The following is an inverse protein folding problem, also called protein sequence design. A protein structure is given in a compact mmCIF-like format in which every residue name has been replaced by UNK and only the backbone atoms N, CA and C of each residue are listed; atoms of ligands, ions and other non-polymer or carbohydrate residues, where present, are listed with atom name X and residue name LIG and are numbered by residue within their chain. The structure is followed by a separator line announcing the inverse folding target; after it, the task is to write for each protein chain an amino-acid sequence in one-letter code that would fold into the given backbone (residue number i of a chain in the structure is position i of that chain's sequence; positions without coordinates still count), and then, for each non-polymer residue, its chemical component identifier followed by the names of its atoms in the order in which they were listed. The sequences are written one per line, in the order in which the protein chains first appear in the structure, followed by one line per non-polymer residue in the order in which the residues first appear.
data_IF_376929092590
#
_entry.id   IF_376929092590
#
_cell.length_a   1.000
_cell.length_b   1.000
_cell.length_c   1.000
_cell.angle_alpha   90.00
_cell.angle_beta   90.00
_cell.angle_gamma   90.00
#
_symmetry.space_group_name_H-M   'P 1'
#
loop_
_entity.id
_entity.type
_entity.pdbx_description
1 polymer ?
#
# COMPACT_ATOMS: atom_id res chain seq x y z
N UNK A 1 26.10 -55.95 9.80
CA UNK A 1 25.48 -55.06 9.55
C UNK A 1 26.00 -53.94 9.30
N UNK A 2 26.00 -53.36 7.50
CA UNK A 2 26.94 -52.31 7.48
C UNK A 2 26.34 -51.84 5.76
N UNK A 3 25.75 -51.31 5.38
CA UNK A 3 25.44 -51.17 3.79
C UNK A 3 25.91 -50.03 3.34
N UNK A 4 26.57 -49.64 2.89
CA UNK A 4 26.85 -48.00 2.62
C UNK A 4 26.38 -48.37 0.90
N UNK A 5 25.47 -46.91 0.59
CA UNK A 5 25.46 -46.56 -0.41
C UNK A 5 25.66 -45.09 -1.13
N UNK A 6 26.76 -45.16 -2.05
CA UNK A 6 27.46 -44.15 -2.56
C UNK A 6 25.96 -43.66 -3.75
N UNK A 7 25.70 -42.16 -3.89
CA UNK A 7 25.03 -41.78 -4.55
C UNK A 7 26.27 -41.01 -5.28
N UNK A 8 26.65 -40.41 -6.62
CA UNK A 8 27.22 -39.48 -7.36
C UNK A 8 26.71 -38.27 -7.18
N UNK A 9 27.34 -37.24 -7.16
CA UNK A 9 26.95 -35.63 -6.72
C UNK A 9 27.68 -35.53 -8.61
N UNK A 10 26.40 -34.97 -9.36
CA UNK A 10 26.33 -34.67 -10.69
C UNK A 10 25.31 -33.83 -10.37
N UNK A 11 25.48 -31.95 -10.05
CA UNK A 11 24.41 -30.92 -10.61
C UNK A 11 25.90 -29.43 -10.76
N UNK A 12 26.34 -29.43 -12.21
CA UNK A 12 26.55 -27.90 -12.44
C UNK A 12 25.59 -27.23 -11.81
N UNK A 13 25.43 -26.43 -11.23
CA UNK A 13 25.16 -25.16 -10.44
C UNK A 13 25.25 -23.68 -11.80
N UNK A 14 24.28 -23.87 -12.95
CA UNK A 14 24.57 -23.09 -13.70
C UNK A 14 23.54 -21.69 -12.60
N UNK A 15 24.31 -20.81 -12.50
CA UNK A 15 24.14 -19.36 -11.19
C UNK A 15 22.79 -18.69 -12.49
N UNK A 16 21.76 -18.56 -12.00
CA UNK A 16 21.00 -17.91 -13.08
C UNK A 16 20.97 -16.73 -13.34
N UNK A 17 21.94 -16.30 -14.23
CA UNK A 17 22.34 -14.78 -14.83
C UNK A 17 21.44 -13.96 -14.42
N UNK A 18 21.68 -13.13 -13.73
CA UNK A 18 20.85 -11.57 -13.16
C UNK A 18 20.65 -10.77 -14.48
N UNK A 19 19.86 -10.90 -15.29
CA UNK A 19 19.85 -10.33 -16.49
C UNK A 19 18.53 -9.36 -16.79
N UNK A 20 17.91 -9.60 -15.61
CA UNK A 20 16.30 -8.56 -15.61
C UNK A 20 15.79 -8.03 -14.79
N UNK A 21 15.67 -8.64 -13.64
CA UNK A 21 15.39 -8.51 -12.05
C UNK A 21 16.03 -6.70 -11.77
N UNK A 22 17.23 -7.17 -12.23
CA UNK A 22 18.28 -6.25 -10.93
C UNK A 22 18.42 -4.69 -11.78
N UNK A 23 18.10 -4.33 -13.09
CA UNK A 23 17.64 -3.50 -13.75
C UNK A 23 16.03 -2.65 -13.20
N UNK A 24 15.44 -3.53 -13.21
CA UNK A 24 14.26 -3.48 -12.68
C UNK A 24 13.75 -2.85 -11.01
N UNK A 25 14.89 -3.34 -10.68
CA UNK A 25 15.07 -3.25 -9.11
C UNK A 25 16.03 -2.51 -8.68
N UNK A 26 16.90 -1.94 -9.55
CA UNK A 26 17.57 -0.48 -9.60
C UNK A 26 16.69 0.99 -10.09
N UNK A 27 15.55 0.46 -10.56
CA UNK A 27 14.90 1.56 -10.90
C UNK A 27 13.81 1.77 -10.38
N UNK A 28 13.33 0.72 -8.95
CA UNK A 28 12.61 0.86 -7.99
C UNK A 28 13.51 1.22 -7.17
N UNK A 29 14.34 1.13 -6.86
CA UNK A 29 15.22 1.74 -6.04
C UNK A 29 15.29 3.47 -5.56
N UNK A 30 15.61 3.68 -7.42
CA UNK A 30 16.13 4.89 -7.64
C UNK A 30 14.27 6.04 -7.42
N UNK A 31 13.46 5.62 -7.78
CA UNK A 31 12.48 5.70 -7.93
C UNK A 31 11.58 6.04 -6.50
N UNK A 32 12.03 5.19 -5.45
CA UNK A 32 11.69 5.05 -3.80
C UNK A 32 12.74 5.96 -3.14
N UNK A 33 13.72 6.20 -3.29
CA UNK A 33 14.64 7.01 -3.37
C UNK A 33 14.61 8.79 -3.41
N UNK A 34 13.97 9.34 -4.70
CA UNK A 34 13.18 9.96 -4.80
C UNK A 34 12.58 10.15 -4.18
N UNK A 35 11.65 9.80 -4.16
CA UNK A 35 10.16 10.21 -3.69
C UNK A 35 10.38 9.77 -2.00
N UNK A 36 11.59 9.23 -1.33
CA UNK A 36 11.70 9.74 0.24
C UNK A 36 12.30 10.73 0.42
N UNK A 37 12.89 10.80 -0.45
CA UNK A 37 13.79 12.81 -0.31
C UNK A 37 12.67 14.06 -0.74
N UNK A 38 11.66 13.30 -2.33
CA UNK A 38 10.58 14.63 -2.40
C UNK A 38 9.65 15.00 -0.80
N UNK A 39 9.04 13.94 -0.18
CA UNK A 39 8.61 13.98 0.94
C UNK A 39 9.80 14.70 2.55
N UNK A 40 10.62 14.31 2.11
CA UNK A 40 11.57 14.89 2.94
C UNK A 40 11.78 16.63 2.60
N UNK A 41 11.78 16.84 1.71
CA UNK A 41 11.64 18.63 1.16
C UNK A 41 10.14 19.02 1.64
N UNK A 42 9.12 18.24 1.20
CA UNK A 42 8.06 19.14 1.29
C UNK A 42 7.76 19.04 2.77
N UNK A 43 7.93 18.24 4.13
CA UNK A 43 7.60 18.20 5.49
C UNK A 43 9.02 19.32 6.22
N UNK A 44 9.61 19.73 5.54
CA UNK A 44 10.55 21.21 5.99
C UNK A 44 9.59 22.17 5.64
N UNK A 45 9.35 23.36 6.84
CA UNK A 45 9.13 24.41 7.54
C UNK A 45 9.74 25.53 6.22
N UNK A 46 10.98 25.19 6.55
CA UNK A 46 12.38 26.10 6.25
C UNK A 46 13.76 25.82 4.94
N UNK A 47 13.04 25.42 4.13
CA UNK A 47 13.93 25.11 3.10
C UNK A 47 14.45 26.14 3.04
N UNK A 48 16.68 25.85 2.35
CA UNK A 48 16.76 26.68 1.46
C UNK A 48 16.89 26.85 0.25
N UNK A 49 17.84 28.05 -0.65
CA UNK A 49 17.01 28.03 -1.78
C UNK A 49 17.36 27.06 -2.85
N UNK A 50 18.86 26.22 -2.40
CA UNK A 50 19.33 25.05 -3.23
C UNK A 50 18.25 24.20 -2.97
N UNK A 51 17.53 23.51 -1.94
CA UNK A 51 16.48 22.56 -1.22
C UNK A 51 15.14 23.21 -1.98
N UNK A 52 14.80 24.63 -2.09
CA UNK A 52 13.26 24.41 -2.87
C UNK A 52 13.71 24.61 -4.37
N UNK A 53 14.72 24.29 -5.36
CA UNK A 53 15.10 23.75 -6.35
C UNK A 53 15.28 22.40 -6.59
N UNK A 54 15.67 21.99 -5.51
CA UNK A 54 15.68 20.33 -5.58
C UNK A 54 14.48 20.19 -5.45
N UNK A 55 13.79 20.59 -4.55
CA UNK A 55 12.18 20.37 -4.57
C UNK A 55 11.33 20.25 -5.89
N UNK A 56 11.32 21.57 -6.66
CA UNK A 56 10.66 21.96 -8.02
C UNK A 56 11.06 21.13 -8.97
N UNK A 57 12.41 20.96 -8.72
CA UNK A 57 12.95 19.86 -9.81
C UNK A 57 13.01 18.57 -9.77
N UNK A 58 12.51 17.96 -8.68
CA UNK A 58 12.10 16.52 -8.35
C UNK A 58 10.65 16.29 -8.71
N UNK A 59 9.91 17.80 -8.49
CA UNK A 59 8.12 17.38 -8.77
C UNK A 59 8.34 17.64 -9.92
N UNK A 60 9.18 18.36 -11.10
CA UNK A 60 9.14 18.80 -12.32
C UNK A 60 8.96 17.00 -13.00
N UNK A 61 9.85 16.22 -12.34
CA UNK A 61 10.21 15.21 -12.89
C UNK A 61 8.83 14.00 -12.53
N UNK A 62 7.64 14.37 -12.54
CA UNK A 62 6.23 13.75 -12.34
C UNK A 62 6.37 12.26 -11.36
N UNK A 63 5.14 11.87 -11.83
CA UNK A 63 5.13 10.80 -11.29
C UNK A 63 6.27 9.92 -10.70
N UNK A 64 7.04 9.14 -9.65
CA UNK A 64 7.90 8.88 -9.25
C UNK A 64 7.03 6.88 -9.56
N UNK A 65 5.80 6.57 -9.48
CA UNK A 65 5.29 5.55 -9.96
C UNK A 65 5.27 5.54 -11.76
N UNK A 66 5.62 3.97 -11.68
CA UNK A 66 5.72 3.53 -13.63
C UNK A 66 5.31 2.14 -13.77
N UNK A 67 3.93 1.99 -13.58
CA UNK A 67 3.62 0.59 -13.66
C UNK A 67 3.65 -0.08 -15.02
N UNK A 68 4.58 0.64 -16.04
CA UNK A 68 4.66 0.40 -17.36
C UNK A 68 5.96 -0.85 -17.05
N UNK A 69 6.25 -1.02 -16.11
CA UNK A 69 7.63 -1.79 -15.23
C UNK A 69 6.78 -2.54 -14.77
N UNK A 70 5.60 -3.15 -14.69
CA UNK A 70 5.11 -4.28 -13.64
C UNK A 70 5.09 -5.69 -14.63
N UNK A 71 5.30 -6.47 -14.23
CA UNK A 71 5.42 -7.91 -14.89
C UNK A 71 3.79 -8.23 -14.49
N UNK A 72 3.24 -9.11 -15.97
CA UNK A 72 1.25 -9.34 -15.89
C UNK A 72 1.12 -9.90 -14.39
N UNK A 73 1.96 -10.89 -13.56
CA UNK A 73 1.84 -10.94 -12.37
C UNK A 73 1.78 -10.09 -11.71
N UNK A 74 2.64 -9.04 -10.93
CA UNK A 74 2.53 -8.06 -10.34
C UNK A 74 1.39 -7.22 -10.70
N UNK A 75 0.46 -6.97 -11.96
CA UNK A 75 -0.56 -6.29 -12.75
C UNK A 75 -1.75 -7.25 -11.83
N UNK A 76 -1.63 -8.55 -12.23
CA UNK A 76 -2.73 -9.47 -11.26
C UNK A 76 -2.51 -9.17 -9.76
N UNK A 77 -1.95 -9.10 -9.12
CA UNK A 77 -1.30 -9.23 -7.71
C UNK A 77 -2.36 -8.03 -7.28
N UNK A 78 -2.09 -6.93 -7.86
CA UNK A 78 -2.49 -5.51 -7.39
C UNK A 78 -4.25 -5.99 -8.17
N UNK A 79 -4.90 -6.37 -9.06
CA UNK A 79 -5.99 -6.53 -9.49
C UNK A 79 -6.92 -7.43 -8.38
N UNK A 80 -6.11 -8.71 -8.14
CA UNK A 80 -6.41 -9.38 -6.57
C UNK A 80 -6.73 -8.71 -5.24
N UNK A 81 -5.69 -7.69 -5.14
CA UNK A 81 -6.25 -6.83 -3.60
C UNK A 81 -7.14 -5.91 -3.98
N UNK A 82 -6.76 -5.03 -5.31
CA UNK A 82 -8.26 -4.41 -5.51
C UNK A 82 -9.39 -5.39 -5.44
N UNK A 83 -10.04 -6.11 -5.88
CA UNK A 83 -11.15 -7.66 -5.43
C UNK A 83 -11.24 -7.79 -4.16
N UNK A 84 -10.13 -8.08 -3.40
CA UNK A 84 -9.58 -8.39 -1.57
C UNK A 84 -10.76 -6.99 -1.22
N UNK A 85 -10.63 -5.61 -1.43
CA UNK A 85 -10.80 -4.63 -0.93
C UNK A 85 -12.02 -4.45 -1.43
N UNK A 86 -12.86 -4.25 -2.38
CA UNK A 86 -14.38 -4.54 -2.70
C UNK A 86 -15.03 -5.60 -2.22
N UNK A 87 -13.84 -7.02 -1.90
CA UNK A 87 -14.81 -8.08 -1.11
C UNK A 87 -15.28 -7.73 0.26
N UNK A 88 -14.33 -7.04 0.72
CA UNK A 88 -14.05 -6.78 2.34
C UNK A 88 -15.09 -4.98 2.64
N UNK A 89 -14.72 -4.24 1.84
CA UNK A 89 -15.94 -3.20 1.86
C UNK A 89 -17.32 -3.38 1.04
N UNK A 90 -18.48 -2.59 1.53
CA UNK A 90 -19.77 -2.49 0.85
C UNK A 90 -19.69 -1.30 -0.50
N UNK A 91 -21.10 -1.25 -1.52
CA UNK A 91 -21.01 -0.44 -2.22
C UNK A 91 -21.34 1.32 -1.83
N UNK A 92 -21.88 1.13 -0.45
CA UNK A 92 -22.24 1.94 0.02
C UNK A 92 -20.94 2.96 1.32
N UNK A 93 -20.18 2.17 1.04
CA UNK A 93 -19.11 2.40 2.19
C UNK A 93 -18.17 3.87 1.71
N UNK A 94 -17.71 4.86 2.82
CA UNK A 94 -17.12 5.45 2.45
C UNK A 94 -15.16 5.23 2.68
N UNK A 95 -14.94 5.20 1.45
CA UNK A 95 -13.42 5.27 1.13
C UNK A 95 -12.40 5.81 0.88
N UNK A 96 -11.17 5.82 1.87
CA UNK A 96 -10.16 6.42 1.66
C UNK A 96 -8.70 5.31 1.19
N UNK A 97 -8.76 5.80 -0.14
CA UNK A 97 -7.06 4.71 -0.55
C UNK A 97 -6.23 5.96 -1.34
N UNK A 98 -4.85 5.04 -1.56
CA UNK A 98 -3.97 5.57 -2.44
C UNK A 98 -3.76 5.32 -4.03
N UNK A 99 -3.31 5.83 -4.97
CA UNK A 99 -4.06 5.39 -6.27
C UNK A 99 -2.73 6.05 -7.07
N UNK A 100 -2.31 5.60 -7.93
CA UNK A 100 -1.24 5.62 -9.33
C UNK A 100 -1.63 6.69 -10.29
N UNK A 101 -1.31 7.07 -11.57
CA UNK A 101 -1.34 7.52 -12.57
C UNK A 101 -2.63 6.66 -13.24
N UNK A 102 -2.28 5.39 -13.64
CA UNK A 102 -3.67 4.77 -13.77
C UNK A 102 -4.82 4.61 -13.77
N UNK A 103 -4.95 4.82 -12.22
CA UNK A 103 -6.25 4.97 -11.43
C UNK A 103 -6.52 3.48 -11.30
N UNK A 104 -6.00 2.34 -10.95
CA UNK A 104 -6.37 1.37 -11.24
C UNK A 104 -7.04 0.65 -9.95
N UNK A 105 -7.42 1.26 -9.03
CA UNK A 105 -8.27 0.97 -7.22
C UNK A 105 -8.94 1.88 -7.67
N UNK A 106 -9.30 3.22 -8.28
CA UNK A 106 -10.13 4.01 -8.27
C UNK A 106 -11.02 3.08 -9.87
N UNK A 107 -10.70 3.16 -10.80
CA UNK A 107 -11.33 2.01 -12.03
C UNK A 107 -11.84 1.12 -11.29
N UNK A 108 -10.98 -0.10 -10.64
CA UNK A 108 -11.97 -1.15 -10.30
C UNK A 108 -13.22 -0.72 -8.74
N UNK A 109 -12.90 -0.04 -8.27
CA UNK A 109 -14.12 0.81 -7.31
C UNK A 109 -15.45 1.05 -7.97
N UNK A 110 -14.97 2.02 -9.01
CA UNK A 110 -16.16 2.15 -9.98
C UNK A 110 -16.80 1.50 -10.70
N UNK A 111 -15.83 0.55 -11.42
CA UNK A 111 -16.54 -0.53 -12.31
C UNK A 111 -17.22 -1.64 -11.45
N UNK A 112 -17.36 -1.66 -10.02
CA UNK A 112 -18.10 -2.64 -9.09
C UNK A 112 -19.07 -1.50 -8.54
N UNK A 113 -19.38 -0.63 -8.76
CA UNK A 113 -20.76 0.33 -8.53
C UNK A 113 -20.30 0.90 -7.37
N UNK A 114 -19.09 1.40 -6.84
CA UNK A 114 -19.04 2.56 -5.76
C UNK A 114 -19.58 3.77 -6.53
N UNK A 115 -19.92 4.79 -5.23
CA UNK A 115 -20.28 6.03 -6.01
C UNK A 115 -19.16 7.12 -5.50
N UNK A 116 -19.26 7.90 -6.72
CA UNK A 116 -18.15 8.41 -7.08
C UNK A 116 -17.99 9.13 -5.89
N UNK A 117 -19.01 10.24 -5.31
CA UNK A 117 -18.92 10.88 -4.06
C UNK A 117 -18.43 10.34 -2.45
N UNK A 118 -18.07 8.94 -2.61
CA UNK A 118 -17.97 8.24 -1.28
C UNK A 118 -16.78 7.61 -1.40
N UNK A 119 -16.01 8.06 -2.36
CA UNK A 119 -14.54 7.46 -2.62
C UNK A 119 -13.53 8.75 -2.44
N UNK A 120 -12.42 8.50 -1.60
CA UNK A 120 -11.61 9.78 -1.56
C UNK A 120 -9.93 9.61 -2.02
N UNK A 121 -9.15 10.30 -1.97
CA UNK A 121 -7.80 9.74 -2.77
C UNK A 121 -6.57 10.55 -2.94
N UNK A 122 -5.57 10.92 -1.77
CA UNK A 122 -4.58 11.22 -2.13
C UNK A 122 -3.27 11.53 -2.56
N UNK A 123 -3.06 12.09 -3.43
CA UNK A 123 -1.48 12.13 -4.50
C UNK A 123 -0.38 13.30 -3.92
N UNK A 124 0.56 13.70 -4.06
CA UNK A 124 1.21 14.77 -4.24
C UNK A 124 1.58 14.61 -5.42
N UNK A 125 1.50 14.34 -6.57
CA UNK A 125 1.84 14.09 -8.19
C UNK A 125 0.42 15.31 -8.66
N UNK A 126 0.62 16.54 -8.55
CA UNK A 126 -0.56 17.18 -9.60
C UNK A 126 -1.11 16.38 -11.14
N UNK A 127 0.03 15.81 -11.55
CA UNK A 127 -0.29 15.43 -12.98
C UNK A 127 -1.03 14.04 -12.62
N UNK A 128 -1.20 13.54 -11.43
CA UNK A 128 -1.84 12.31 -11.47
C UNK A 128 -3.16 12.32 -10.42
N UNK A 129 -3.01 13.78 -9.94
CA UNK A 129 -4.26 14.49 -9.26
C UNK A 129 -5.11 15.04 -10.15
N UNK A 130 -4.98 15.52 -11.28
CA UNK A 130 -5.93 15.94 -12.48
C UNK A 130 -5.92 14.56 -12.90
N UNK A 131 -5.46 13.51 -13.21
CA UNK A 131 -6.07 12.26 -13.94
C UNK A 131 -7.38 11.92 -12.72
N UNK A 132 -7.21 11.74 -11.88
CA UNK A 132 -8.06 11.28 -10.68
C UNK A 132 -9.30 11.91 -10.69
N UNK A 133 -8.85 13.37 -10.89
CA UNK A 133 -10.34 14.13 -10.84
C UNK A 133 -10.93 14.05 -11.73
N UNK A 134 -10.49 13.62 -13.36
CA UNK A 134 -11.38 13.02 -14.41
C UNK A 134 -12.48 11.87 -14.07
N UNK A 135 -12.02 11.38 -13.19
CA UNK A 135 -13.33 9.75 -12.69
C UNK A 135 -13.60 10.41 -11.19
N UNK A 136 -12.85 10.83 -10.06
CA UNK A 136 -13.74 11.16 -8.85
C UNK A 136 -13.57 12.65 -8.55
N UNK A 137 -14.84 13.55 -7.73
CA UNK A 137 -14.36 14.85 -7.17
C UNK A 137 -13.52 14.36 -6.13
N UNK A 138 -13.60 14.00 -4.84
CA UNK A 138 -12.55 14.19 -3.83
C UNK A 138 -11.11 13.44 -3.97
N UNK A 139 -10.33 14.07 -4.53
CA UNK A 139 -9.10 13.88 -5.24
C UNK A 139 -8.33 15.16 -4.53
N UNK A 140 -6.85 15.33 -3.42
CA UNK A 140 -6.48 15.82 -2.56
C UNK A 140 -4.87 15.70 -3.24
N UNK A 141 -3.97 16.88 -3.46
CA UNK A 141 -3.11 17.02 -3.51
C UNK A 141 -2.36 17.22 -2.76
N UNK A 142 -1.29 16.45 -1.96
CA UNK A 142 -0.74 16.53 -0.51
C UNK A 142 -0.52 15.15 0.32
N UNK A 143 0.21 14.63 0.90
CA UNK A 143 0.31 13.59 1.65
C UNK A 143 -0.99 12.68 2.32
N UNK A 144 -1.06 11.45 2.44
CA UNK A 144 -2.45 10.88 3.26
C UNK A 144 -2.49 11.74 4.61
N UNK A 145 -1.18 11.72 5.58
CA UNK A 145 -1.78 11.74 6.70
C UNK A 145 -2.17 13.60 6.85
N UNK A 146 -1.41 14.44 6.08
CA UNK A 146 -2.21 15.79 5.85
C UNK A 146 -3.49 15.67 5.68
N UNK A 147 -4.15 15.14 4.27
CA UNK A 147 -4.94 15.17 3.69
C UNK A 147 -6.00 14.37 4.51
N UNK A 148 -6.07 13.34 5.12
CA UNK A 148 -6.89 12.77 6.14
C UNK A 148 -7.03 13.67 7.37
N UNK A 149 -5.96 14.33 8.16
CA UNK A 149 -6.38 15.32 9.28
C UNK A 149 -7.29 16.40 8.97
N UNK A 150 -7.86 16.92 7.82
CA UNK A 150 -8.03 18.01 7.21
C UNK A 150 -9.71 17.65 6.72
N UNK A 151 -9.34 16.27 6.84
CA UNK A 151 -11.29 15.85 6.30
C UNK A 151 -12.10 15.22 8.02
N UNK A 152 -13.16 15.86 7.88
CA UNK A 152 -14.22 15.67 8.43
C UNK A 152 -15.11 14.60 8.10
N UNK A 153 -14.35 13.12 7.74
CA UNK A 153 -14.98 12.34 6.84
C UNK A 153 -14.80 10.78 7.78
N UNK A 154 -15.92 10.03 8.06
CA UNK A 154 -15.67 8.64 8.82
C UNK A 154 -15.71 7.55 8.02
N UNK A 155 -14.25 7.29 7.68
CA UNK A 155 -14.25 5.90 6.51
C UNK A 155 -14.65 4.70 7.16
N UNK A 156 -15.20 3.94 6.28
CA UNK A 156 -15.49 2.30 6.11
C UNK A 156 -14.49 1.62 6.34
N UNK A 157 -13.25 1.73 4.80
CA UNK A 157 -12.63 1.21 4.59
C UNK A 157 -11.47 2.44 4.05
N UNK A 158 -9.66 2.07 4.23
CA UNK A 158 -8.53 2.54 4.10
C UNK A 158 -8.00 1.38 3.17
N UNK A 159 -7.17 1.85 1.99
CA UNK A 159 -5.92 0.94 1.35
C UNK A 159 -4.92 1.79 1.06
N UNK A 160 -4.16 1.88 1.47
CA UNK A 160 -2.93 2.01 1.62
C UNK A 160 -1.68 1.86 0.79
N UNK A 161 -2.36 2.22 -0.50
CA UNK A 161 -1.64 1.45 -1.00
C UNK A 161 0.06 1.97 -1.66
N UNK A 162 0.61 2.19 -0.60
CA UNK A 162 2.00 3.28 -0.93
C UNK A 162 3.22 2.32 -1.30
N UNK A 163 3.12 0.97 -1.27
CA UNK A 163 4.70 0.08 -1.76
C UNK A 163 5.57 0.90 -1.23
N UNK A 164 5.28 1.24 0.16
CA UNK A 164 7.05 1.70 0.73
C UNK A 164 7.45 0.29 1.83
N UNK A 165 9.05 1.34 1.77
CA UNK A 165 9.84 0.33 2.46
C UNK A 165 9.07 1.02 4.41
N UNK A 166 8.83 1.88 4.35
CA UNK A 166 9.23 2.75 5.77
C UNK A 166 7.64 2.22 6.40
N UNK A 167 7.35 1.80 7.74
CA UNK A 167 6.86 1.81 8.46
C UNK A 167 6.69 2.90 9.53
N UNK A 168 6.98 3.96 9.36
CA UNK A 168 6.73 4.92 10.22
C UNK A 168 6.36 5.91 9.09
N UNK A 169 6.28 5.94 8.68
CA UNK A 169 5.22 6.42 6.97
C UNK A 169 3.53 6.30 7.14
N UNK A 170 3.82 4.89 7.20
CA UNK A 170 2.30 4.11 7.28
C UNK A 170 1.84 4.37 8.78
N UNK A 171 3.06 4.38 10.08
CA UNK A 171 1.96 4.63 11.22
C UNK A 171 1.89 6.33 10.74
N UNK A 172 2.60 7.43 10.92
CA UNK A 172 1.58 8.62 10.64
C UNK A 172 0.69 8.63 9.80
N UNK A 173 0.50 8.05 8.84
CA UNK A 173 -1.30 8.13 8.49
C UNK A 173 -1.71 6.85 9.04
N UNK A 174 -1.64 6.16 9.68
CA UNK A 174 -2.66 5.69 11.09
C UNK A 174 -2.54 5.99 12.26
N UNK A 175 -2.03 7.24 12.24
CA UNK A 175 -2.32 8.25 13.73
C UNK A 175 -3.26 9.12 13.49
N UNK A 176 -3.55 9.65 12.30
CA UNK A 176 -4.29 10.73 11.59
C UNK A 176 -6.02 9.31 11.44
N UNK A 177 -5.99 7.78 11.55
CA UNK A 177 -7.34 7.22 11.55
C UNK A 177 -7.73 7.14 12.58
N UNK A 178 -9.61 7.28 12.93
CA UNK A 178 -9.84 7.44 14.06
C UNK A 178 -10.73 5.36 13.60
N UNK A 179 -11.13 4.68 14.67
CA UNK A 179 -11.60 3.77 14.05
C UNK A 179 -12.79 3.69 15.04
N UNK A 180 -13.73 4.24 14.80
CA UNK A 180 -14.92 5.13 15.15
C UNK A 180 -16.44 3.66 14.59
N UNK A 181 -16.28 3.52 13.53
CA UNK A 181 -17.29 2.64 12.56
C UNK A 181 -17.58 1.55 13.75
N UNK A 182 -18.29 0.92 13.74
CA UNK A 182 -18.71 -0.65 14.12
C UNK A 182 -17.65 -1.32 13.32
N UNK A 183 -16.87 -1.29 12.20
CA UNK A 183 -16.32 -2.00 11.15
C UNK A 183 -15.25 -1.18 10.39
N UNK A 184 -14.24 -1.13 10.33
CA UNK A 184 -13.38 -0.91 9.33
C UNK A 184 -12.53 -1.58 8.75
N UNK A 185 -12.18 -1.46 7.36
CA UNK A 185 -11.20 -2.00 6.58
C UNK A 185 -10.13 -1.30 6.39
N UNK A 186 -9.18 -2.33 6.82
CA UNK A 186 -7.43 -1.69 6.96
C UNK A 186 -6.62 -2.58 5.51
N UNK A 187 -6.19 -2.08 4.30
CA UNK A 187 -5.01 -2.62 3.67
C UNK A 187 -3.80 -2.02 3.39
N UNK A 188 -2.49 -2.53 4.04
CA UNK A 188 -1.48 -1.91 3.44
C UNK A 188 -0.55 -2.83 2.68
N UNK A 189 0.33 -2.03 1.93
CA UNK A 189 1.18 -2.91 0.97
C UNK A 189 2.74 -1.93 1.72
N UNK A 190 3.58 -3.21 1.53
CA UNK A 190 4.90 -2.54 1.79
C UNK A 190 5.69 -3.78 0.78
N UNK A 191 6.83 -2.87 0.70
CA UNK A 191 7.80 -3.56 -0.33
C UNK A 191 8.87 -4.43 0.34
N UNK A 192 9.78 -5.29 0.12
CA UNK A 192 10.77 -5.60 0.75
C UNK A 192 12.02 -4.75 0.82
N UNK A 193 12.06 -4.12 0.17
CA UNK A 193 13.14 -2.66 0.01
C UNK A 193 12.53 -1.80 1.16
N UNK A 194 13.63 -2.33 2.45
CA UNK A 194 13.49 -0.94 3.48
C UNK A 194 14.57 -0.09 3.65
N UNK A 195 14.23 1.21 4.36
CA UNK A 195 15.41 1.85 3.98
C UNK A 195 16.16 1.88 4.85
N UNK A 196 16.12 1.99 6.06
CA UNK A 196 16.64 1.09 7.08
C UNK A 196 17.04 -0.04 7.48
N UNK A 197 17.29 -0.81 6.42
CA UNK A 197 17.24 -2.21 6.44
C UNK A 197 16.55 -3.18 7.18
N UNK A 198 15.46 -2.91 7.85
CA UNK A 198 14.69 -3.80 8.62
C UNK A 198 13.86 -4.68 7.84
N UNK A 199 13.83 -5.94 8.36
CA UNK A 199 13.24 -7.20 7.44
C UNK A 199 12.04 -6.78 7.68
N UNK A 200 11.25 -7.55 6.20
CA UNK A 200 9.92 -7.42 6.32
C UNK A 200 9.04 -7.95 7.38
N UNK A 201 9.49 -9.15 8.38
CA UNK A 201 8.85 -9.49 9.42
C UNK A 201 8.84 -8.47 10.57
N UNK A 202 10.50 -7.59 10.37
CA UNK A 202 9.74 -7.11 11.34
C UNK A 202 8.81 -5.88 11.86
N UNK A 203 9.12 -5.55 9.97
CA UNK A 203 8.09 -4.04 10.38
C UNK A 203 6.28 -5.08 10.12
N UNK A 204 5.83 -5.60 9.45
CA UNK A 204 4.99 -6.44 10.09
C UNK A 204 4.34 -6.19 11.51
N UNK A 205 5.37 -6.93 12.19
CA UNK A 205 5.39 -7.12 13.75
C UNK A 205 5.36 -5.69 13.97
N UNK A 206 5.52 -4.41 13.64
CA UNK A 206 5.77 -3.15 13.87
C UNK A 206 4.44 -2.74 13.55
N UNK A 207 3.74 -2.74 12.77
CA UNK A 207 2.13 -2.35 12.35
C UNK A 207 1.38 -3.19 13.32
N UNK A 208 1.81 -4.44 13.26
CA UNK A 208 0.05 -5.58 13.94
C UNK A 208 0.68 -4.73 15.82
N UNK A 209 1.89 -4.62 16.21
CA UNK A 209 1.91 -3.75 17.36
C UNK A 209 1.33 -2.45 17.66
N UNK A 210 1.10 -1.69 16.87
CA UNK A 210 0.80 -0.57 16.71
C UNK A 210 -1.13 -0.49 16.47
N UNK A 211 -1.44 -1.72 15.62
CA UNK A 211 -2.77 -2.00 15.58
C UNK A 211 -3.65 -2.49 16.69
N UNK A 212 -2.76 -3.37 17.31
CA UNK A 212 -3.12 -4.21 18.62
C UNK A 212 -3.61 -3.36 19.89
N UNK A 213 -2.43 -2.27 19.57
CA UNK A 213 -2.08 -1.02 21.09
C UNK A 213 -3.92 -0.27 20.70
N UNK A 214 -4.62 -0.17 19.69
CA UNK A 214 -5.94 0.41 19.97
C UNK A 214 -6.92 0.08 20.82
N UNK A 215 -6.90 0.72 21.83
CA UNK A 215 -7.83 0.59 22.78
C UNK A 215 -9.32 0.92 21.88
N UNK A 216 -10.39 0.32 22.80
CA UNK A 216 -11.59 -0.16 22.50
C UNK A 216 -11.87 -0.44 20.75
N UNK A 217 -10.72 -1.56 20.52
CA UNK A 217 -11.52 -2.02 18.79
C UNK A 217 -10.70 -3.71 18.70
N UNK A 218 -11.25 -4.50 18.06
CA UNK A 218 -11.17 -5.80 17.89
C UNK A 218 -10.31 -5.70 16.59
N UNK A 219 -9.07 -5.92 16.11
CA UNK A 219 -8.58 -6.59 15.16
C UNK A 219 -8.46 -7.66 14.88
N UNK A 220 -8.75 -8.49 13.38
CA UNK A 220 -8.82 -9.63 12.44
C UNK A 220 -7.88 -9.86 11.77
N UNK A 221 -7.07 -10.81 11.63
CA UNK A 221 -6.17 -10.18 10.00
C UNK A 221 -6.94 -11.25 8.77
N UNK A 222 -7.69 -10.43 7.64
CA UNK A 222 -7.81 -11.39 6.91
C UNK A 222 -7.18 -12.40 6.45
N UNK A 223 -5.94 -12.55 6.21
CA UNK A 223 -4.26 -13.23 6.03
C UNK A 223 -4.40 -14.48 6.92
N UNK A 224 -4.82 -14.66 7.89
CA UNK A 224 -5.17 -15.99 8.99
C UNK A 224 -6.93 -16.49 8.45
N UNK A 225 -7.71 -16.15 8.37
CA UNK A 225 -8.94 -16.58 8.02
C UNK A 225 -9.60 -16.25 6.71
N UNK A 226 -9.25 -16.01 5.37
CA UNK A 226 -9.46 -15.37 4.30
C UNK A 226 -10.97 -15.50 3.83
N UNK A 227 -11.86 -16.88 4.03
CA UNK A 227 -12.74 -17.43 3.50
C UNK A 227 -13.84 -16.36 4.77
N UNK A 228 -13.93 -16.57 5.41
CA UNK A 228 -14.30 -16.08 7.14
C UNK A 228 -14.74 -14.88 6.57
N UNK A 229 -13.77 -13.89 5.76
CA UNK A 229 -14.55 -12.79 5.15
C UNK A 229 -15.16 -12.66 3.32
N UNK A 230 -15.02 -13.38 3.17
CA UNK A 230 -15.82 -13.92 1.44
C UNK A 230 -14.40 -13.32 0.60
N UNK A 231 -13.19 -13.93 1.30
CA UNK A 231 -12.16 -14.21 0.12
C UNK A 231 -11.85 -15.21 -0.21
N UNK A 232 -12.26 -15.59 -1.77
CA UNK A 232 -12.27 -17.70 -1.62
C UNK A 232 -10.27 -17.11 -2.56
N UNK A 233 -10.72 -18.68 -3.36
CA UNK A 233 -9.28 -18.90 -3.85
C UNK A 233 -7.57 -19.21 -3.00
N UNK A 234 -7.18 -19.11 -4.08
CA UNK A 234 -5.51 -19.26 -3.33
C UNK A 234 -5.27 -17.81 -3.21
N UNK A 235 -5.00 -17.10 -2.11
CA UNK A 235 -4.53 -15.71 -2.23
C UNK A 235 -3.04 -15.68 -1.90
N UNK A 236 -2.50 -14.64 -2.65
CA UNK A 236 -0.92 -14.21 -2.79
C UNK A 236 -0.76 -12.94 -2.33
N UNK A 237 -0.70 -12.93 -0.89
CA UNK A 237 -0.11 -12.10 0.20
C UNK A 237 1.32 -10.97 -0.58
N UNK A 238 1.99 -12.05 -1.00
CA UNK A 238 3.06 -11.39 -1.27
C UNK A 238 3.21 -11.96 -2.86
N UNK A 239 4.09 -11.28 -3.84
CA UNK A 239 4.25 -10.94 -5.30
C UNK A 239 5.75 -9.58 -5.76
N UNK A 240 6.88 -10.22 -6.18
CA UNK A 240 7.93 -9.45 -6.23
C UNK A 240 8.39 -8.77 -5.62
N UNK A 241 8.65 -9.15 -4.13
CA UNK A 241 8.66 -8.41 -3.09
C UNK A 241 7.76 -7.21 -2.57
N UNK A 242 6.64 -7.14 -2.91
CA UNK A 242 5.74 -6.66 -2.46
C UNK A 242 4.77 -6.99 -1.36
N UNK A 243 4.62 -7.09 -0.09
CA UNK A 243 3.67 -7.91 0.83
C UNK A 243 2.46 -6.63 0.73
N UNK A 244 1.29 -7.84 0.87
CA UNK A 244 -0.48 -6.70 1.24
C UNK A 244 -0.50 -7.40 2.59
N UNK A 245 -1.27 -6.47 3.26
CA UNK A 245 -1.64 -6.86 4.71
C UNK A 245 -3.21 -6.43 4.32
N UNK A 246 -3.85 -7.17 4.93
CA UNK A 246 -5.47 -6.98 5.65
C UNK A 246 -5.69 -7.30 6.82
N UNK A 247 -6.53 -6.06 7.05
CA UNK A 247 -7.21 -6.39 8.66
C UNK A 247 -8.80 -5.48 8.17
N UNK A 248 -9.52 -6.60 9.03
CA UNK A 248 -10.60 -5.66 10.04
C UNK A 248 -10.94 -5.41 11.30
N UNK A 249 -11.25 -4.20 11.33
CA UNK A 249 -11.14 -3.45 12.98
C UNK A 249 -12.50 -3.42 13.13
N UNK A 250 -12.89 -3.88 14.60
CA UNK A 250 -14.51 -4.27 14.70
C UNK A 250 -14.52 -3.23 16.33
N UNK A 251 -14.83 -2.02 16.17
CA UNK A 251 -15.47 -1.88 17.07
C UNK A 251 -15.97 -2.45 18.34
N UNK A 252 -15.42 -2.24 19.97
CA UNK A 252 -15.74 -3.39 20.92
C UNK A 252 -16.85 -2.35 21.58
N UNK A 253 -17.68 -1.31 21.80
CA UNK A 253 -18.99 -0.94 21.90
C UNK A 253 -19.67 -0.97 21.03
N UNK A 254 -19.93 -2.05 19.87
CA UNK A 254 -21.07 -2.13 18.54
C UNK A 254 -21.59 -3.66 19.59
N UNK A 255 -22.43 -3.54 20.19
CA UNK A 255 -23.10 -4.60 21.01
C UNK A 255 -23.79 -5.64 19.68
N UNK A 256 -23.35 -5.16 18.16
CA UNK A 256 -24.17 -5.93 17.64
C UNK A 256 -23.73 -7.39 16.72
N UNK A 257 -22.53 -7.68 16.38
CA UNK A 257 -21.90 -9.07 16.74
C UNK A 257 -22.47 -10.40 17.33
#
# INVERSE_FOLDING_TARGET
MGLLWLFPVSSSYSLPLFTTNARNNQLIHKSNARQSRLEHLTSQSDLNSTERLELTGLRARGDTYNSSLFTETHVHFKNLHNTIFSTLTNIDDTLFYLDGPQSTTTRHLLATGYDNDKLYTANYFGETVAELKRLIPNVFEGSASEVLKSLDVNFDGYYLDSCTGSTSKIIEILNTITFNKPRTVLGITLTNSSPDGSSIINRVIELNQWLYSQDGVKVESVCDEPRRWGVEGEVKFEDEGVVVLWWVVLNKDDNRT
#
